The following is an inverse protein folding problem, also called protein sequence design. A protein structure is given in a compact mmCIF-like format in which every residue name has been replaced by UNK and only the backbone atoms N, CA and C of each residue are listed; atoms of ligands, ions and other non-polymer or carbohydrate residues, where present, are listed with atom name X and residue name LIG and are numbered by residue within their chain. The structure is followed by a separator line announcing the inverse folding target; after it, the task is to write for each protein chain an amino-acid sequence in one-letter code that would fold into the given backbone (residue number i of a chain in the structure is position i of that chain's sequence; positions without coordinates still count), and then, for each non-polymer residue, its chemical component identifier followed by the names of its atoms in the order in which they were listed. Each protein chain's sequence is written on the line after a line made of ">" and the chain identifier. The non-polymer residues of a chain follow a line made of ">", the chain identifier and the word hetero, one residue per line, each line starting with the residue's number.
data_IF_882232920006
#
_entry.id   IF_882232920006
#
_cell.length_a   1.000
_cell.length_b   1.000
_cell.length_c   1.000
_cell.angle_alpha   90.00
_cell.angle_beta   90.00
_cell.angle_gamma   90.00
#
_symmetry.space_group_name_H-M   'P 1'
#
loop_
_entity.id
_entity.type
_entity.pdbx_description
1 polymer ?
#
# COMPACT_ATOMS: atom_id res chain seq x y z
N UNK A 1 26.61 -26.03 4.79
CA UNK A 1 25.35 -26.03 5.70
C UNK A 1 24.54 -25.19 5.43
N UNK A 2 23.57 -25.04 4.40
CA UNK A 2 22.58 -23.81 3.70
C UNK A 2 21.37 -24.24 3.82
N UNK A 3 21.20 -23.89 5.27
CA UNK A 3 20.25 -23.98 6.02
C UNK A 3 18.96 -22.27 5.99
N UNK A 4 19.92 -21.44 5.74
CA UNK A 4 19.36 -20.26 5.39
C UNK A 4 19.39 -19.77 4.39
N UNK A 5 20.00 -20.43 2.95
CA UNK A 5 19.54 -19.56 1.97
C UNK A 5 18.05 -19.47 1.35
N UNK A 6 17.61 -18.15 0.97
CA UNK A 6 16.01 -17.93 0.85
C UNK A 6 15.84 -18.65 -0.10
N UNK A 7 16.75 -18.33 -0.84
CA UNK A 7 16.33 -18.90 -2.77
C UNK A 7 16.43 -20.59 -2.88
N UNK A 8 16.69 -21.28 -1.70
CA UNK A 8 16.55 -22.67 -1.81
C UNK A 8 15.12 -23.03 -0.55
N UNK A 9 14.91 -22.20 0.02
CA UNK A 9 13.91 -21.94 0.59
C UNK A 9 12.51 -21.19 0.20
N UNK A 10 12.33 -21.47 -1.45
CA UNK A 10 11.32 -20.36 -1.96
C UNK A 10 11.20 -19.29 -1.79
N UNK A 11 11.80 -19.02 -0.94
CA UNK A 11 11.82 -17.46 -0.34
C UNK A 11 11.81 -16.61 -1.28
N UNK A 12 10.41 -16.04 -2.35
CA UNK A 12 10.90 -14.55 -3.53
C UNK A 12 11.58 -13.35 -3.37
N UNK A 13 13.24 -13.54 -3.05
CA UNK A 13 13.94 -12.22 -3.00
C UNK A 13 13.51 -10.91 -3.82
N UNK A 14 12.34 -10.12 -3.78
CA UNK A 14 12.21 -8.91 -4.44
C UNK A 14 13.69 -8.28 -4.60
N UNK A 15 14.19 -7.99 -5.46
CA UNK A 15 15.25 -6.49 -4.98
C UNK A 15 16.40 -7.39 -5.61
N UNK A 16 17.57 -6.54 -6.29
CA UNK A 16 18.96 -6.43 -6.72
C UNK A 16 19.95 -7.38 -5.35
N UNK A 17 19.87 -7.65 -4.65
CA UNK A 17 20.50 -8.09 -3.67
C UNK A 17 20.55 -9.28 -3.32
N UNK A 18 22.04 -9.84 -3.22
CA UNK A 18 22.47 -10.62 -2.93
C UNK A 18 22.36 -11.08 -1.32
N UNK A 19 22.51 -12.59 -1.42
CA UNK A 19 22.40 -13.31 0.47
C UNK A 19 23.24 -12.29 1.37
N UNK A 20 23.91 -12.14 1.56
CA UNK A 20 24.78 -11.35 2.18
C UNK A 20 25.14 -9.51 2.56
N UNK A 21 23.55 -9.40 1.33
CA UNK A 21 23.79 -7.74 1.64
C UNK A 21 22.97 -7.33 3.02
N UNK A 22 23.01 -6.12 3.43
CA UNK A 22 22.28 -5.89 4.44
C UNK A 22 21.42 -4.36 4.02
N UNK A 23 20.55 -5.44 4.95
CA UNK A 23 19.02 -4.61 4.95
C UNK A 23 17.99 -5.55 3.60
N UNK A 24 18.55 -6.71 3.31
CA UNK A 24 17.74 -7.48 2.37
C UNK A 24 16.53 -8.37 3.58
N UNK A 25 15.12 -7.32 3.54
CA UNK A 25 13.94 -8.04 3.45
C UNK A 25 13.02 -9.69 3.02
N UNK A 26 13.42 -10.93 3.81
CA UNK A 26 12.92 -11.93 3.29
C UNK A 26 11.37 -11.91 3.66
N UNK A 27 10.46 -11.62 2.83
CA UNK A 27 9.04 -11.73 3.02
C UNK A 27 8.39 -13.17 2.93
N UNK A 28 7.93 -13.71 3.88
CA UNK A 28 7.30 -14.72 3.86
C UNK A 28 5.97 -15.04 3.02
N UNK A 29 6.09 -15.10 2.25
CA UNK A 29 4.46 -15.36 1.11
C UNK A 29 3.60 -15.75 1.56
N UNK A 30 3.27 -17.04 2.13
CA UNK A 30 2.33 -18.23 2.61
C UNK A 30 1.28 -17.62 3.12
N UNK A 31 1.41 -16.46 3.63
CA UNK A 31 -0.07 -15.76 4.57
C UNK A 31 0.00 -14.40 4.00
N UNK A 32 0.95 -13.79 2.95
CA UNK A 32 0.46 -12.73 2.52
C UNK A 32 -0.57 -12.72 1.61
N UNK A 33 -1.52 -11.70 1.47
CA UNK A 33 -3.16 -11.04 0.94
C UNK A 33 -2.32 -10.59 -0.64
N UNK A 34 -2.62 -10.96 -1.38
CA UNK A 34 -2.32 -10.69 -2.96
C UNK A 34 -3.48 -9.69 -3.09
N UNK A 35 -3.25 -8.48 -3.20
CA UNK A 35 -4.60 -7.45 -3.46
C UNK A 35 -4.92 -7.22 -4.71
N UNK A 36 -6.37 -7.74 -4.78
CA UNK A 36 -7.46 -7.63 -5.98
C UNK A 36 -7.79 -6.46 -6.35
N UNK A 37 -7.79 -5.91 -5.06
CA UNK A 37 -8.92 -4.23 -5.14
C UNK A 37 -8.35 -3.47 -3.64
N UNK A 38 -8.39 -1.82 -3.67
CA UNK A 38 -8.40 -1.15 -3.18
C UNK A 38 -9.68 0.00 -2.95
N UNK A 39 -10.50 -0.04 -2.09
CA UNK A 39 -11.77 1.13 -2.13
C UNK A 39 -11.47 2.13 -0.93
N UNK A 40 -11.71 3.22 -1.52
CA UNK A 40 -11.55 4.47 -0.43
C UNK A 40 -13.23 5.27 -0.55
N UNK A 41 -13.58 5.34 1.04
CA UNK A 41 -14.50 6.28 1.24
C UNK A 41 -13.80 7.47 2.04
N UNK A 42 -14.42 8.33 1.96
CA UNK A 42 -14.49 9.25 3.26
C UNK A 42 -15.84 9.02 3.95
N UNK A 43 -15.51 8.66 5.34
CA UNK A 43 -16.71 8.47 6.24
C UNK A 43 -17.00 9.01 7.22
N UNK A 44 -18.27 9.80 7.91
CA UNK A 44 -18.25 10.24 9.28
C UNK A 44 -18.91 9.53 10.13
N UNK A 45 -17.52 9.18 11.73
CA UNK A 45 -18.19 8.43 12.85
C UNK A 45 -19.52 8.45 13.31
N UNK A 46 -20.74 7.86 14.03
CA UNK A 46 -21.56 8.32 14.22
C UNK A 46 -21.29 8.96 15.35
N UNK A 47 -22.31 10.32 15.39
CA UNK A 47 -22.12 11.40 16.92
C UNK A 47 -22.28 10.97 18.29
N UNK A 48 -20.86 11.04 18.81
CA UNK A 48 -20.68 10.37 19.83
C UNK A 48 -19.23 10.83 19.97
N UNK A 49 -17.99 10.12 19.64
CA UNK A 49 -16.17 10.91 19.45
C UNK A 49 -16.53 12.14 19.60
N UNK A 50 -15.70 12.74 20.11
CA UNK A 50 -15.35 14.06 20.31
C UNK A 50 -14.54 14.34 18.92
N UNK A 51 -14.06 13.46 17.78
CA UNK A 51 -13.43 13.81 16.80
C UNK A 51 -14.84 14.08 15.54
N UNK A 52 -14.64 15.58 15.39
CA UNK A 52 -15.63 16.15 14.49
C UNK A 52 -15.02 16.12 13.16
N UNK A 53 -14.02 15.14 13.14
CA UNK A 53 -13.11 14.85 11.91
C UNK A 53 -13.95 14.36 10.76
N UNK A 54 -13.81 14.12 9.47
CA UNK A 54 -13.88 13.31 8.07
C UNK A 54 -12.41 12.46 8.89
N UNK A 55 -12.93 11.20 8.34
CA UNK A 55 -12.44 9.94 8.37
C UNK A 55 -12.60 9.90 7.08
N UNK A 56 -11.13 8.23 6.88
CA UNK A 56 -11.14 8.20 5.40
C UNK A 56 -10.56 6.22 5.63
N UNK A 57 -11.51 5.66 5.06
CA UNK A 57 -11.77 4.44 5.55
C UNK A 57 -11.16 3.76 4.00
N UNK A 58 -9.90 3.05 4.38
CA UNK A 58 -9.68 2.26 3.11
C UNK A 58 -9.69 0.51 3.21
N UNK A 59 -10.63 -0.11 2.36
CA UNK A 59 -10.66 -1.79 2.44
C UNK A 59 -9.40 -2.02 1.29
N UNK A 60 -8.93 -2.81 1.74
CA UNK A 60 -7.63 -3.41 1.20
C UNK A 60 -8.33 -4.89 0.67
N UNK A 61 -8.46 -5.32 -0.10
CA UNK A 61 -9.24 -6.89 -0.53
C UNK A 61 -8.51 -7.74 -1.22
N UNK A 62 -8.29 -9.40 -1.50
CA UNK A 62 -8.05 -9.87 -2.01
C UNK A 62 -7.73 -10.98 -1.19
N UNK A 63 -6.86 -12.54 -2.18
CA UNK A 63 -6.75 -13.66 -1.87
C UNK A 63 -5.49 -13.90 -1.22
N UNK A 64 -5.71 -14.33 0.27
CA UNK A 64 -4.48 -15.15 0.56
C UNK A 64 -4.24 -16.03 -0.27
N UNK A 65 -2.53 -15.94 0.01
CA UNK A 65 -1.53 -16.89 -1.05
C UNK A 65 -1.71 -18.01 -1.05
N UNK A 66 -1.50 -19.11 -2.01
CA UNK A 66 -1.72 -20.64 -1.99
C UNK A 66 -3.07 -20.89 -1.18
N UNK A 67 -3.50 -19.78 -0.49
CA UNK A 67 -5.65 -20.42 -0.46
C UNK A 67 -6.23 -20.28 -1.32
N UNK A 68 -7.60 -20.52 -1.03
CA UNK A 68 -9.06 -20.25 -1.71
C UNK A 68 -9.56 -18.84 -1.09
N UNK A 69 -8.67 -18.36 -0.08
CA UNK A 69 -9.22 -17.91 0.94
C UNK A 69 -9.29 -16.62 0.53
N UNK A 70 -10.60 -15.67 1.00
CA UNK A 70 -10.51 -14.13 0.99
C UNK A 70 -10.35 -13.20 2.12
N UNK A 71 -9.31 -12.31 1.69
CA UNK A 71 -9.50 -11.08 2.53
C UNK A 71 -9.78 -9.57 2.80
N UNK A 72 -10.32 -9.09 3.68
CA UNK A 72 -10.83 -8.01 3.34
C UNK A 72 -10.40 -7.20 4.53
N UNK A 73 -9.66 -6.29 4.63
CA UNK A 73 -8.91 -5.69 5.82
C UNK A 73 -9.63 -4.09 5.39
N UNK A 74 -10.15 -3.24 6.75
CA UNK A 74 -10.59 -1.99 6.56
C UNK A 74 -9.41 -1.07 7.50
N UNK A 75 -8.62 -0.42 7.36
CA UNK A 75 -8.23 0.73 7.92
C UNK A 75 -9.15 1.86 7.81
N UNK A 76 -9.10 2.31 9.14
CA UNK A 76 -9.73 3.78 9.60
C UNK A 76 -8.58 4.29 9.79
N UNK A 77 -8.57 5.87 9.32
CA UNK A 77 -7.40 6.96 9.88
C UNK A 77 -7.93 8.55 9.85
N UNK A 78 -7.64 9.16 10.35
CA UNK A 78 -7.79 10.89 9.68
C UNK A 78 -7.04 11.53 9.05
N UNK A 79 -7.16 12.41 8.64
CA UNK A 79 -6.09 12.98 7.68
C UNK A 79 -4.58 13.25 7.98
N UNK A 80 -4.49 13.09 8.92
CA UNK A 80 -2.93 12.86 9.77
C UNK A 80 -2.53 11.39 9.25
N UNK A 81 -3.51 10.45 9.32
CA UNK A 81 -2.91 9.21 9.14
C UNK A 81 -2.85 8.88 7.74
N UNK A 82 -3.66 9.55 6.58
CA UNK A 82 -3.85 9.72 5.40
C UNK A 82 -2.74 10.19 4.84
N UNK A 83 -1.93 11.40 5.52
CA UNK A 83 -1.16 12.16 5.00
C UNK A 83 0.56 11.20 5.38
N UNK A 84 0.38 11.00 6.49
CA UNK A 84 2.00 9.98 6.49
C UNK A 84 2.06 8.80 5.74
N UNK A 85 0.87 7.99 5.54
CA UNK A 85 1.05 6.82 4.25
C UNK A 85 1.62 7.55 3.26
N UNK A 86 0.85 8.54 2.64
CA UNK A 86 1.02 9.23 1.35
C UNK A 86 2.84 10.04 1.48
N UNK A 87 3.67 10.55 2.95
CA UNK A 87 4.47 10.81 3.18
C UNK A 87 5.32 9.38 2.54
N UNK A 88 5.10 8.67 3.38
CA UNK A 88 6.07 7.17 2.96
C UNK A 88 6.08 6.72 1.64
N UNK A 89 4.93 6.76 0.45
CA UNK A 89 4.94 6.41 -0.76
C UNK A 89 6.07 7.17 -1.48
N UNK A 90 5.43 8.65 -1.23
CA UNK A 90 6.56 9.12 -2.25
C UNK A 90 7.84 9.20 -1.48
N UNK A 91 8.50 8.86 -0.93
CA UNK A 91 9.79 8.98 0.26
C UNK A 91 10.10 7.33 -0.82
N UNK A 92 9.62 6.90 -0.79
CA UNK A 92 9.98 5.33 -1.04
C UNK A 92 10.10 6.06 -3.00
N UNK A 93 9.13 5.88 -3.32
CA UNK A 93 9.19 6.32 -4.91
C UNK A 93 10.48 7.19 -4.93
N UNK A 94 10.36 7.87 -4.24
CA UNK A 94 12.21 9.03 -4.51
C UNK A 94 13.27 8.11 -4.29
N UNK A 95 13.28 6.81 -3.41
CA UNK A 95 14.36 6.02 -3.00
C UNK A 95 14.79 5.20 -3.90
N UNK A 96 13.71 4.77 -4.95
CA UNK A 96 13.65 3.65 -6.19
C UNK A 96 13.88 4.69 -7.28
N UNK A 97 13.87 5.75 -7.51
CA UNK A 97 14.26 6.58 -8.52
C UNK A 97 12.77 7.13 -9.05
N UNK A 98 11.98 6.49 -9.06
CA UNK A 98 10.63 6.45 -10.01
C UNK A 98 9.58 7.73 -9.27
N UNK A 99 10.16 8.78 -8.51
CA UNK A 99 9.79 9.74 -7.80
C UNK A 99 9.02 10.88 -8.87
N UNK A 100 10.14 10.94 -9.96
CA UNK A 100 9.16 11.92 -11.61
C UNK A 100 7.78 11.39 -11.66
N UNK A 101 7.87 9.82 -12.26
CA UNK A 101 6.58 8.90 -12.55
C UNK A 101 5.94 9.06 -11.92
N UNK A 102 5.77 9.03 -10.46
CA UNK A 102 4.63 9.12 -9.23
C UNK A 102 3.76 10.29 -9.79
N UNK A 103 4.75 11.21 -9.45
CA UNK A 103 4.63 12.55 -9.85
C UNK A 103 3.37 12.94 -10.29
N UNK A 104 3.91 12.39 -12.16
CA UNK A 104 3.45 12.44 -13.16
C UNK A 104 2.00 11.65 -13.60
N UNK A 105 1.91 10.36 -12.90
CA UNK A 105 1.13 9.63 -12.47
C UNK A 105 -0.26 10.57 -11.63
N UNK A 106 0.10 10.68 -10.59
CA UNK A 106 -0.46 11.47 -9.95
C UNK A 106 -1.16 12.88 -10.61
N UNK A 107 0.08 13.64 -10.92
CA UNK A 107 -1.09 14.77 -11.48
C UNK A 107 -1.76 14.44 -12.86
N UNK A 108 -1.74 13.25 -13.37
CA UNK A 108 -2.99 12.81 -14.48
C UNK A 108 -3.83 12.51 -14.07
N UNK A 109 -3.97 11.56 -12.53
CA UNK A 109 -4.94 10.91 -12.01
C UNK A 109 -5.93 12.47 -11.51
N UNK A 110 -5.38 13.52 -10.70
CA UNK A 110 -6.11 14.53 -11.20
C UNK A 110 -6.78 15.45 -11.59
N UNK A 111 -5.90 15.71 -12.94
CA UNK A 111 -6.48 16.18 -14.29
C UNK A 111 -7.78 15.38 -14.58
N UNK A 112 -7.78 14.15 -14.07
CA UNK A 112 -9.09 13.26 -14.34
C UNK A 112 -10.26 13.59 -13.49
N UNK A 113 -10.06 13.69 -12.60
CA UNK A 113 -10.93 14.03 -11.29
C UNK A 113 -11.65 15.30 -11.64
N UNK A 114 -10.48 16.25 -11.82
CA UNK A 114 -11.00 17.53 -12.30
C UNK A 114 -12.00 17.75 -13.25
N UNK A 115 -11.70 17.07 -14.45
CA UNK A 115 -12.17 16.41 -15.81
C UNK A 115 -13.60 15.77 -15.49
N UNK A 116 -14.01 15.11 -14.62
CA UNK A 116 -15.07 14.13 -14.64
C UNK A 116 -15.89 15.13 -13.28
N UNK A 117 -15.18 15.83 -12.47
CA UNK A 117 -16.25 16.86 -11.48
C UNK A 117 -16.71 18.08 -12.14
N UNK A 118 -15.76 18.58 -13.41
CA UNK A 118 -16.41 19.75 -14.18
C UNK A 118 -15.30 21.18 -13.49
N UNK A 119 -14.19 20.83 -13.14
CA UNK A 119 -13.61 22.03 -12.44
C UNK A 119 -12.10 22.17 -12.82
N UNK A 120 -12.32 22.88 -14.01
CA UNK A 120 -11.69 23.66 -15.42
C UNK A 120 -10.55 24.50 -14.47
#
# INVERSE_FOLDING_TARGET
>A
MTATDPRKLRGSMAGPGGPFDNGGVVIDGQNAVLLEGVGVAAVKPESGSDSDGHMIAMLLNGRVNNTTDQADVLFLFDVDGAASIITELVDLAARMGSGGELTTAIEAAYAAIDAELGRS
#
